data_IF_550144828582
#
_entry.id   IF_550144828582
#
_cell.length_a   1.000
_cell.length_b   1.000
_cell.length_c   1.000
_cell.angle_alpha   90.00
_cell.angle_beta   90.00
_cell.angle_gamma   90.00
#
_symmetry.space_group_name_H-M   'P 1'
#
loop_
_entity.id
_entity.type
_entity.pdbx_description
1 polymer ?
#
# COMPACT_ATOMS: atom_id res chain seq x y z
N UNK A 1 16.87 34.82 -4.04
CA UNK A 1 16.90 35.49 -2.00
C UNK A 1 17.35 34.31 -1.37
N UNK A 2 18.34 34.43 -0.91
CA UNK A 2 18.61 33.01 0.00
C UNK A 2 17.48 33.03 0.95
N UNK A 3 17.41 31.79 1.50
CA UNK A 3 16.47 31.99 2.43
C UNK A 3 16.99 31.52 3.80
N UNK A 4 16.63 32.07 4.59
CA UNK A 4 17.21 31.62 6.37
C UNK A 4 16.45 30.06 6.69
N UNK A 5 17.58 29.67 7.47
CA UNK A 5 17.39 27.92 7.88
C UNK A 5 16.55 28.36 9.14
N UNK A 6 15.86 27.69 9.12
CA UNK A 6 14.51 27.06 10.00
C UNK A 6 15.41 26.58 11.62
N UNK A 7 15.51 27.12 12.82
CA UNK A 7 16.12 26.98 13.35
C UNK A 7 14.86 26.26 14.68
N UNK A 8 15.03 24.41 14.40
CA UNK A 8 14.15 24.04 15.11
C UNK A 8 14.71 22.71 15.19
N UNK A 9 14.74 21.55 15.76
CA UNK A 9 15.02 19.88 15.91
C UNK A 9 14.27 19.28 15.17
N UNK A 10 13.37 19.83 15.04
CA UNK A 10 11.54 19.24 14.12
C UNK A 10 11.89 19.37 12.82
N UNK A 11 13.17 19.95 12.18
CA UNK A 11 13.53 20.64 10.63
C UNK A 11 14.73 19.31 10.19
N UNK A 12 13.76 18.76 9.05
CA UNK A 12 15.01 17.23 9.02
C UNK A 12 15.32 18.24 7.99
N UNK A 13 16.89 18.23 7.75
CA UNK A 13 18.02 18.92 7.24
C UNK A 13 18.63 17.66 6.13
N UNK A 14 17.92 16.52 6.19
CA UNK A 14 18.59 15.30 5.58
C UNK A 14 17.23 14.11 5.60
N UNK A 15 17.21 13.74 4.25
CA UNK A 15 16.18 12.63 4.18
C UNK A 15 16.57 11.10 3.06
N UNK A 16 16.66 9.98 3.81
CA UNK A 16 17.08 8.80 3.41
C UNK A 16 15.89 7.82 3.54
N UNK A 17 15.46 6.97 2.42
CA UNK A 17 13.98 5.94 3.28
C UNK A 17 14.69 4.53 3.28
N UNK A 18 14.00 4.16 4.51
CA UNK A 18 14.47 2.84 4.46
C UNK A 18 14.43 1.67 3.20
N UNK A 19 15.74 1.05 2.97
CA UNK A 19 16.08 -0.09 2.07
C UNK A 19 14.93 -0.59 1.65
N UNK A 20 14.28 -1.37 2.89
CA UNK A 20 13.22 -2.12 2.48
C UNK A 20 11.68 -1.06 2.16
N UNK A 21 11.59 0.06 1.55
CA UNK A 21 10.48 0.98 1.86
C UNK A 21 10.97 1.45 0.32
N UNK A 22 11.91 1.58 -0.59
CA UNK A 22 12.62 1.78 -1.73
C UNK A 22 11.64 1.16 -2.96
N UNK A 23 11.18 1.17 -3.91
CA UNK A 23 10.98 0.59 -4.81
C UNK A 23 12.33 -0.19 -5.91
N UNK A 24 11.88 -0.81 -7.02
CA UNK A 24 12.92 -1.13 -8.16
C UNK A 24 12.00 -1.28 -9.45
N UNK A 25 12.24 -0.01 -10.53
CA UNK A 25 12.20 -0.27 -11.23
C UNK A 25 12.42 -1.45 -12.38
N UNK A 26 11.26 -1.72 -12.98
CA UNK A 26 12.03 -2.90 -13.95
C UNK A 26 13.17 -2.42 -15.61
N UNK A 27 13.89 -2.95 -15.91
CA UNK A 27 14.32 -2.59 -17.58
C UNK A 27 13.17 -2.59 -18.41
N UNK A 28 12.42 -3.80 -18.48
CA UNK A 28 11.33 -4.07 -19.23
C UNK A 28 10.16 -4.42 -18.46
N UNK A 29 8.50 -4.10 -18.93
CA UNK A 29 7.39 -4.96 -18.39
C UNK A 29 7.67 -6.53 -18.04
N UNK A 30 7.24 -6.87 -16.69
CA UNK A 30 7.46 -8.16 -16.95
C UNK A 30 5.93 -8.93 -17.54
N UNK A 31 5.76 -10.17 -17.15
CA UNK A 31 4.36 -10.94 -18.23
C UNK A 31 3.31 -10.34 -17.76
N UNK A 32 3.16 -9.51 -16.84
CA UNK A 32 1.95 -9.28 -16.28
C UNK A 32 1.50 -7.35 -16.93
N UNK A 33 2.69 -7.06 -16.93
CA UNK A 33 3.00 -5.97 -17.51
C UNK A 33 3.36 -4.58 -16.68
N UNK A 34 3.88 -4.93 -15.60
CA UNK A 34 4.36 -3.87 -14.58
C UNK A 34 5.50 -3.38 -14.78
N UNK A 35 5.91 -2.79 -14.45
CA UNK A 35 6.90 -1.91 -14.59
C UNK A 35 7.48 -1.44 -13.68
N UNK A 36 7.52 -2.23 -12.40
CA UNK A 36 8.45 -1.94 -11.13
C UNK A 36 7.93 -3.65 -10.72
N UNK A 37 9.08 -3.71 -9.82
CA UNK A 37 9.35 -5.52 -9.10
C UNK A 37 8.34 -5.61 -8.19
N UNK A 38 6.74 -6.11 -8.76
CA UNK A 38 5.83 -6.37 -7.61
C UNK A 38 6.27 -6.49 -6.42
N UNK A 39 7.54 -7.09 -6.14
CA UNK A 39 7.57 -7.73 -4.94
C UNK A 39 8.60 -6.51 -3.63
N UNK A 40 8.26 -5.23 -4.24
CA UNK A 40 8.37 -4.11 -4.01
C UNK A 40 7.50 -2.89 -3.89
N UNK A 41 7.68 -1.66 -2.86
CA UNK A 41 6.83 -0.72 -2.57
C UNK A 41 7.25 0.07 -4.61
N UNK A 42 5.83 0.49 -4.54
CA UNK A 42 5.62 1.27 -5.82
C UNK A 42 4.87 2.40 -5.69
N UNK A 43 5.35 3.73 -5.63
CA UNK A 43 4.46 4.83 -5.84
C UNK A 43 3.43 4.68 -4.54
N UNK A 44 4.02 4.92 -3.60
CA UNK A 44 3.05 4.83 -1.99
C UNK A 44 2.70 6.17 -1.68
N UNK A 45 1.04 5.65 -1.00
CA UNK A 45 0.65 6.96 -1.13
C UNK A 45 -0.23 7.23 0.64
N UNK A 46 -1.13 6.43 0.89
CA UNK A 46 -1.73 6.06 2.55
C UNK A 46 -0.88 5.19 2.32
N UNK A 47 -0.65 6.33 4.24
CA UNK A 47 0.33 5.90 5.56
C UNK A 47 -0.65 6.21 7.07
N UNK A 48 -0.43 4.66 8.10
CA UNK A 48 -0.97 3.90 8.45
C UNK A 48 0.14 3.74 9.63
N UNK A 49 0.98 4.55 10.65
CA UNK A 49 1.40 3.71 11.70
C UNK A 49 0.58 3.22 12.44
N UNK A 50 0.82 2.29 13.31
CA UNK A 50 0.63 1.10 14.26
C UNK A 50 1.60 1.40 15.54
N UNK A 51 1.04 2.16 16.38
CA UNK A 51 2.46 2.39 17.54
C UNK A 51 2.76 0.45 18.30
N UNK A 52 1.59 0.09 18.57
CA UNK A 52 1.34 -1.42 19.29
C UNK A 52 1.87 -2.56 18.35
N UNK A 53 1.42 -2.16 17.72
CA UNK A 53 1.95 -3.34 16.41
C UNK A 53 3.44 -3.06 15.56
N UNK A 54 4.05 -2.25 15.86
CA UNK A 54 5.34 -1.79 15.72
C UNK A 54 5.19 -1.60 14.20
N UNK A 55 4.35 -1.08 13.52
CA UNK A 55 4.16 -1.43 11.80
C UNK A 55 3.39 -0.53 11.31
N UNK A 56 4.23 -0.12 10.01
CA UNK A 56 3.44 0.63 8.78
C UNK A 56 2.79 -0.01 8.13
N UNK A 57 1.94 0.85 8.41
CA UNK A 57 0.72 0.06 6.95
C UNK A 57 1.19 0.77 5.77
N UNK A 58 1.21 0.63 4.61
CA UNK A 58 1.80 1.40 2.85
C UNK A 58 0.91 1.06 1.95
N UNK A 59 -0.40 1.53 1.60
CA UNK A 59 -1.41 1.51 0.95
C UNK A 59 -0.59 1.90 -0.68
N UNK A 60 -0.68 1.50 -1.94
CA UNK A 60 -0.23 2.33 -2.98
C UNK A 60 -0.84 2.84 -3.64
N UNK A 61 -0.57 3.71 -4.70
CA UNK A 61 -1.70 4.43 -5.72
C UNK A 61 -0.61 4.91 -7.17
N UNK A 62 0.30 3.19 -7.19
CA UNK A 62 1.05 3.20 -8.72
C UNK A 62 0.13 3.47 -9.92
N UNK A 63 1.15 3.65 -10.34
CA UNK A 63 0.93 3.72 -12.47
C UNK A 63 2.30 3.10 -12.46
N UNK A 64 2.73 1.55 -11.75
CA UNK A 64 3.76 1.06 -12.40
C UNK A 64 3.72 -0.44 -11.73
N UNK A 65 2.31 -0.63 -10.95
CA UNK A 65 1.83 -2.22 -10.88
C UNK A 65 0.76 -2.38 -10.88
N UNK A 66 0.49 -3.34 -12.07
CA UNK A 66 -1.09 -3.80 -12.98
C UNK A 66 -1.78 -3.61 -11.68
N UNK A 67 -1.73 -4.29 -10.51
CA UNK A 67 -2.57 -4.14 -9.70
C UNK A 67 -2.08 -3.50 -8.02
N UNK A 68 -1.98 -2.72 -7.39
CA UNK A 68 -1.44 -2.06 -6.19
C UNK A 68 -1.86 -3.01 -5.11
N UNK A 69 -1.01 -2.71 -4.17
CA UNK A 69 -1.00 -3.41 -2.64
C UNK A 69 -1.21 -2.79 -1.32
N UNK A 70 -1.24 -3.42 -0.40
CA UNK A 70 -1.19 -2.80 0.79
C UNK A 70 -0.11 -3.86 1.55
N UNK A 71 0.63 -2.96 2.01
CA UNK A 71 1.82 -3.52 2.88
C UNK A 71 1.89 -3.42 4.26
N UNK A 72 2.70 -4.16 5.20
CA UNK A 72 3.11 -3.82 6.70
C UNK A 72 4.38 -4.05 6.47
N UNK A 73 4.96 -2.73 6.84
CA UNK A 73 6.20 -2.78 7.22
C UNK A 73 6.45 -2.66 8.81
N UNK A 74 7.51 -3.39 9.16
CA UNK A 74 7.55 -3.59 10.53
C UNK A 74 8.87 -3.21 11.15
N UNK A 75 9.11 -1.95 11.56
CA UNK A 75 9.94 -0.67 11.78
C UNK A 75 10.95 -1.45 12.60
N UNK A 76 10.74 -2.53 13.47
CA UNK A 76 12.09 -2.38 14.90
C UNK A 76 13.10 -3.60 13.92
N UNK A 77 12.47 -4.75 12.61
CA UNK A 77 13.06 -5.52 12.19
C UNK A 77 13.45 -5.70 10.87
N UNK A 78 12.81 -4.43 9.89
CA UNK A 78 12.47 -4.14 8.71
C UNK A 78 12.03 -5.15 7.90
N UNK A 79 11.12 -6.31 8.70
CA UNK A 79 9.80 -6.67 7.49
C UNK A 79 8.70 -6.06 7.32
N UNK A 80 9.40 -6.37 5.36
CA UNK A 80 7.84 -5.99 4.64
C UNK A 80 7.34 -7.04 3.93
N UNK A 81 6.09 -6.97 4.71
CA UNK A 81 4.65 -8.23 3.85
C UNK A 81 3.58 -7.47 3.42
N UNK A 82 3.40 -8.20 2.39
CA UNK A 82 2.24 -7.54 1.92
C UNK A 82 0.94 -8.33 2.28
N UNK A 83 0.02 -7.64 2.55
CA UNK A 83 -1.44 -7.64 3.35
C UNK A 83 -2.24 -7.78 2.55
N UNK A 84 -2.68 -7.08 1.47
CA UNK A 84 -3.39 -7.04 0.10
C UNK A 84 -3.45 -6.61 -1.15
N UNK A 85 -3.91 -7.33 -1.99
CA UNK A 85 -4.03 -7.38 -3.72
C UNK A 85 -5.29 -6.74 -3.72
N UNK A 86 -5.49 -5.16 -4.22
CA UNK A 86 -6.58 -4.57 -4.76
C UNK A 86 -6.96 -5.25 -6.59
N UNK A 87 -8.22 -5.30 -7.05
CA UNK A 87 -7.99 -5.32 -8.36
C UNK A 87 -7.28 -4.15 -9.47
N UNK A 88 -7.17 -5.00 -10.63
CA UNK A 88 -6.02 -4.11 -11.70
C UNK A 88 -6.77 -2.98 -11.83
N UNK A 89 -5.83 -2.21 -12.56
CA UNK A 89 -6.06 -0.89 -12.38
C UNK A 89 -6.69 -0.05 -10.90
N UNK A 90 -6.91 -0.38 -9.73
CA UNK A 90 -7.21 0.34 -9.10
C UNK A 90 -6.10 0.97 -7.52
N UNK A 91 -6.44 1.58 -7.04
CA UNK A 91 -5.28 2.15 -5.99
C UNK A 91 -5.91 1.59 -4.69
N UNK A 92 -4.86 1.33 -3.61
CA UNK A 92 -5.25 0.73 -2.57
C UNK A 92 -5.00 2.09 -1.67
N UNK A 93 -6.51 2.17 -0.55
CA UNK A 93 -6.99 3.67 -0.35
C UNK A 93 -7.46 3.31 1.15
N UNK A 94 -7.93 4.30 1.85
CA UNK A 94 -8.77 4.61 3.07
C UNK A 94 -8.25 4.23 4.12
N UNK A 95 -6.77 3.76 4.10
CA UNK A 95 -6.01 2.75 5.31
C UNK A 95 -5.82 3.86 6.66
N UNK A 96 -6.62 2.21 7.47
CA UNK A 96 -6.82 2.96 9.42
C UNK A 96 -6.41 1.59 10.26
N UNK A 97 -5.47 2.22 10.79
CA UNK A 97 -5.29 0.74 11.97
C UNK A 97 -5.64 1.00 13.31
N UNK A 98 -6.56 0.28 13.76
CA UNK A 98 -7.15 0.12 14.99
C UNK A 98 -7.10 -0.55 15.84
N UNK A 99 -6.33 -0.78 16.64
CA UNK A 99 -5.61 -2.09 17.54
C UNK A 99 -6.27 -2.32 18.95
N UNK A 100 -6.66 -3.79 18.91
CA UNK A 100 -7.09 -3.72 20.36
C UNK A 100 -8.81 -3.71 20.52
N UNK A 101 -9.51 -3.28 19.80
CA UNK A 101 -10.81 -3.37 20.07
C UNK A 101 -11.50 -4.54 20.48
N UNK A 102 -11.81 -4.87 21.68
CA UNK A 102 -12.20 -6.14 22.36
C UNK A 102 -11.32 -7.37 22.46
N UNK A 103 -9.87 -6.60 22.07
CA UNK A 103 -8.61 -7.90 21.60
C UNK A 103 -8.82 -7.91 20.44
N UNK A 104 -9.45 -7.22 19.11
CA UNK A 104 -9.00 -7.20 18.26
C UNK A 104 -8.18 -6.32 17.36
N UNK A 105 -7.64 -6.49 16.12
CA UNK A 105 -6.80 -5.68 15.04
C UNK A 105 -7.88 -5.76 14.16
N UNK A 106 -7.85 -4.24 14.13
CA UNK A 106 -8.96 -4.28 12.44
C UNK A 106 -7.68 -3.32 11.71
N UNK A 107 -7.82 -3.75 10.07
CA UNK A 107 -6.89 -2.72 9.25
C UNK A 107 -7.98 -2.65 8.26
N UNK A 108 -8.61 -1.53 8.25
CA UNK A 108 -9.46 -0.71 7.29
C UNK A 108 -9.12 -0.38 5.90
N UNK A 109 -9.62 -0.81 5.18
CA UNK A 109 -8.67 -0.49 3.68
C UNK A 109 -9.23 -0.50 2.65
N UNK A 110 -9.91 0.11 1.11
CA UNK A 110 -10.58 0.25 0.00
C UNK A 110 -10.10 0.20 -0.93
N UNK A 111 -10.03 0.34 -1.92
CA UNK A 111 -9.53 0.30 -3.11
C UNK A 111 -10.63 1.16 -3.87
N UNK A 112 -10.37 2.37 -4.69
CA UNK A 112 -10.72 3.10 -5.85
C UNK A 112 -10.71 2.93 -7.28
N UNK A 113 -11.65 3.09 -8.20
CA UNK A 113 -11.64 2.61 -9.30
C UNK A 113 -10.79 2.06 -9.75
N UNK A 114 -11.34 0.78 -9.69
CA UNK A 114 -10.97 -0.71 -10.69
C UNK A 114 -11.38 -0.69 -11.50
N UNK A 115 -10.62 -0.88 -12.50
CA UNK A 115 -10.20 -0.90 -14.19
C UNK A 115 -9.85 0.43 -14.77
N UNK A 116 -8.86 1.42 -14.00
CA UNK A 116 -8.64 2.54 -14.32
C UNK A 116 -7.43 2.21 -15.41
N UNK A 117 -7.91 1.70 -16.61
CA UNK A 117 -6.82 0.77 -17.94
C UNK A 117 -6.10 2.15 -18.34
N UNK A 118 -4.92 2.14 -18.10
CA UNK A 118 -3.86 2.63 -18.63
C UNK A 118 -3.26 2.00 -19.74
N UNK A 119 -2.66 2.21 -20.98
CA UNK A 119 -1.41 1.71 -21.61
C UNK A 119 0.12 2.51 -21.67
N UNK A 120 1.15 1.85 -21.41
CA UNK A 120 0.93 0.45 -21.85
C UNK A 120 0.58 -1.02 -21.09
N UNK A 121 0.67 0.30 -19.89
CA UNK A 121 0.67 -0.57 -18.14
C UNK A 121 -0.37 -2.19 -18.31
N UNK A 122 -1.55 -1.62 -18.71
CA UNK A 122 -2.97 -2.75 -18.36
C UNK A 122 -2.98 -3.61 -20.41
N UNK A 123 -2.39 -3.32 -20.97
CA UNK A 123 -2.37 -3.81 -22.43
C UNK A 123 -2.14 -5.49 -22.21
N UNK A 124 -1.45 -6.03 -21.56
CA UNK A 124 -1.20 -7.75 -21.55
C UNK A 124 -2.88 -8.41 -20.80
N UNK A 125 -3.53 -7.24 -19.65
CA UNK A 125 -4.37 -8.03 -18.30
C UNK A 125 -5.53 -7.50 -18.84
N UNK A 126 -6.05 -6.41 -20.01
CA UNK A 126 -7.34 -5.67 -20.07
C UNK A 126 -8.11 -6.66 -20.38
N UNK A 127 -7.92 -7.35 -21.39
CA UNK A 127 -9.02 -7.87 -22.37
C UNK A 127 -9.03 -9.17 -21.83
N UNK A 128 -9.10 -9.48 -20.51
CA UNK A 128 -8.56 -10.90 -19.92
C UNK A 128 -10.04 -10.11 -18.44
N UNK A 129 -9.21 -8.99 -17.92
CA UNK A 129 -9.87 -8.52 -16.68
C UNK A 129 -11.25 -7.54 -16.81
N UNK A 130 -11.22 -6.74 -17.87
CA UNK A 130 -12.31 -5.29 -18.09
C UNK A 130 -13.13 -6.71 -18.00
N UNK A 131 -13.89 -6.90 -18.87
CA UNK A 131 -15.15 -8.37 -18.29
C UNK A 131 -15.62 -8.29 -16.90
N UNK A 132 -14.19 -8.88 -16.16
CA UNK A 132 -14.79 -8.91 -14.88
C UNK A 132 -15.10 -8.09 -13.77
N UNK A 133 -13.98 -7.19 -14.21
CA UNK A 133 -13.93 -5.58 -13.32
C UNK A 133 -15.61 -5.37 -13.65
N UNK A 134 -15.41 -5.33 -14.50
CA UNK A 134 -17.25 -4.70 -14.81
C UNK A 134 -18.55 -5.66 -14.59
N UNK A 135 -18.70 -7.08 -14.20
CA UNK A 135 -19.66 -7.70 -13.77
C UNK A 135 -19.54 -7.21 -12.24
N UNK A 136 -18.02 -7.37 -11.58
CA UNK A 136 -18.11 -6.81 -10.14
C UNK A 136 -18.07 -5.46 -9.43
N UNK A 137 -17.85 -4.68 -10.57
CA UNK A 137 -17.80 -3.76 -9.43
C UNK A 137 -18.66 -2.44 -10.42
N UNK A 138 -20.11 -2.88 -10.96
CA UNK A 138 -20.63 -1.58 -11.23
C UNK A 138 -20.42 -1.13 -12.55
N UNK A 139 -19.93 -1.61 -13.44
CA UNK A 139 -19.50 -1.41 -14.98
C UNK A 139 -18.32 -0.15 -14.82
N UNK A 140 -17.35 -0.72 -13.52
CA UNK A 140 -16.23 0.33 -13.22
C UNK A 140 -16.86 1.89 -12.15
N UNK A 141 -17.89 1.96 -12.01
CA UNK A 141 -18.64 2.73 -10.74
C UNK A 141 -18.35 2.16 -9.77
N UNK A 142 -18.14 1.71 -9.22
CA UNK A 142 -17.93 1.18 -7.75
C UNK A 142 -16.56 0.24 -7.14
N UNK A 143 -16.73 1.02 -5.69
CA UNK A 143 -15.82 0.64 -4.93
C UNK A 143 -16.13 -0.67 -3.95
N UNK A 144 -14.95 -1.09 -3.14
CA UNK A 144 -15.21 -1.67 -1.91
C UNK A 144 -14.70 -1.41 -0.55
N UNK A 145 -15.15 -1.36 0.69
CA UNK A 145 -14.89 -1.06 1.28
C UNK A 145 -15.22 -1.78 2.80
N UNK A 146 -13.83 -2.13 3.41
CA UNK A 146 -13.75 -3.09 4.09
C UNK A 146 -12.58 -3.03 5.65
N UNK A 147 -12.18 -4.05 5.86
CA UNK A 147 -11.23 -4.34 6.85
C UNK A 147 -10.37 -5.91 6.66
N UNK A 148 -9.16 -5.71 6.99
CA UNK A 148 -8.57 -6.66 6.90
C UNK A 148 -8.53 -7.00 8.96
N UNK A 149 -8.87 -8.22 9.29
CA UNK A 149 -8.92 -8.78 11.06
C UNK A 149 -7.82 -9.61 10.71
N UNK A 150 -7.15 -9.94 11.86
CA UNK A 150 -6.68 -11.26 12.45
C UNK A 150 -6.71 -11.63 14.11
N UNK A 151 -5.95 -12.13 14.14
CA UNK A 151 -5.13 -12.82 15.71
C UNK A 151 -4.21 -12.17 16.29
N UNK A 152 -3.56 -11.30 15.65
CA UNK A 152 -2.20 -10.97 16.37
C UNK A 152 -2.53 -9.82 17.40
N UNK A 153 -2.33 -10.55 18.63
CA UNK A 153 -1.79 -9.89 19.75
C UNK A 153 -1.18 -8.99 19.81
N UNK A 154 -1.42 -7.80 19.80
CA UNK A 154 -0.07 -6.94 20.59
C UNK A 154 0.90 -7.52 21.42
N UNK A 155 2.69 -7.39 21.42
CA UNK A 155 3.41 -7.81 22.16
C UNK A 155 2.90 -7.25 23.75
N UNK A 156 2.40 -7.96 24.13
CA UNK A 156 2.29 -7.80 25.98
C UNK A 156 3.77 -7.64 26.43
N UNK A 157 4.11 -6.84 27.26
CA UNK A 157 4.93 -6.98 27.93
C UNK A 157 4.28 -7.54 29.62
N UNK A 158 5.30 -8.58 30.10
CA UNK A 158 4.74 -9.23 31.19
C UNK A 158 5.19 -8.21 32.37
N UNK A 159 4.33 -7.73 32.99
CA UNK A 159 4.51 -6.94 34.24
C UNK A 159 5.31 -7.94 35.12
N UNK A 160 6.67 -7.05 35.21
CA UNK A 160 7.77 -7.47 35.98
C UNK A 160 7.04 -7.49 37.57
#
# INVERSE_FOLDING_TARGET
SRGAPIHSDWVPIDMAAPAALTGHNLDKADALGNLADPERLANPDNLKFSESLRTLFIGEDSSLHVNNFLWAYHVDNGTLTRVLSVPAGAESTGLHAVDQIHGWTYVMSNFQHPGDWESPLHDTVKATLDPLVRANYKNRFGAAVGYLTGDPVAVQLSKA
#
